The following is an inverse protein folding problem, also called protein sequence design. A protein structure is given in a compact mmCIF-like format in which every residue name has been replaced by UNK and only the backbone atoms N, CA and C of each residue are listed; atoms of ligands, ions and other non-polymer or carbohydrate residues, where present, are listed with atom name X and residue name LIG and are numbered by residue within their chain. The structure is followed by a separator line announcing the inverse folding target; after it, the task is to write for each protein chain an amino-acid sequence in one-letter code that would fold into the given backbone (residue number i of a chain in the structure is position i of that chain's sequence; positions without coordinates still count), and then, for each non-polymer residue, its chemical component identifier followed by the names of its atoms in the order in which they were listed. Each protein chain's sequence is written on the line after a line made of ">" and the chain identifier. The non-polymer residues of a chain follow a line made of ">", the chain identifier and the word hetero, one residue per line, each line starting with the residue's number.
data_IF_093457243681
#
_entry.id   IF_093457243681
#
_cell.length_a   1.000
_cell.length_b   1.000
_cell.length_c   1.000
_cell.angle_alpha   90.00
_cell.angle_beta   90.00
_cell.angle_gamma   90.00
#
_symmetry.space_group_name_H-M   'P 1'
#
loop_
_entity.id
_entity.type
_entity.pdbx_description
1 polymer ?
#
# COMPACT_ATOMS: atom_id res chain seq x y z
N UNK A 1 -11.30 -15.22 -6.37
CA UNK A 1 -11.41 -13.26 -6.31
C UNK A 1 -12.09 -13.05 -5.12
N UNK A 2 -12.83 -13.27 -4.23
CA UNK A 2 -13.33 -12.49 -3.42
C UNK A 2 -12.04 -12.06 -1.66
N UNK A 3 -11.36 -13.36 -1.74
CA UNK A 3 -10.18 -13.35 -1.15
C UNK A 3 -9.44 -12.46 -1.66
N UNK A 4 -8.92 -12.34 -2.99
CA UNK A 4 -8.18 -11.43 -3.58
C UNK A 4 -8.13 -9.79 -3.58
N UNK A 5 -9.86 -9.66 -3.70
CA UNK A 5 -10.25 -8.55 -3.51
C UNK A 5 -9.99 -8.42 -1.64
N UNK A 6 -10.19 -8.92 -0.91
CA UNK A 6 -9.79 -8.69 0.48
C UNK A 6 -8.46 -8.43 0.90
N UNK A 7 -7.83 -8.77 -0.41
CA UNK A 7 -6.22 -9.11 0.38
C UNK A 7 -5.61 -7.64 -0.31
N UNK A 8 -6.36 -7.68 -1.44
CA UNK A 8 -5.95 -6.33 -2.24
C UNK A 8 -6.44 -4.68 -1.28
N UNK A 9 -7.14 -5.07 -0.51
CA UNK A 9 -7.42 -3.89 0.16
C UNK A 9 -6.68 -3.81 1.38
N UNK A 10 -6.37 -4.75 2.10
CA UNK A 10 -5.89 -5.03 3.43
C UNK A 10 -4.60 -4.74 3.54
N UNK A 11 -3.74 -4.88 1.72
CA UNK A 11 -2.18 -4.30 1.35
C UNK A 11 -2.59 -2.96 1.91
N UNK A 12 -3.25 -2.54 1.53
CA UNK A 12 -3.25 -0.84 1.83
C UNK A 12 -3.56 -0.07 2.99
N UNK A 13 -4.31 -1.23 4.06
CA UNK A 13 -4.93 -0.80 5.17
C UNK A 13 -4.56 0.18 6.00
N UNK A 14 -2.92 -0.11 6.56
CA UNK A 14 -2.09 0.16 7.92
C UNK A 14 -2.05 1.75 7.54
N UNK A 15 -2.21 2.54 6.57
CA UNK A 15 -1.64 3.31 6.11
C UNK A 15 -2.80 4.52 6.98
N UNK A 16 -3.79 4.47 7.80
CA UNK A 16 -4.48 5.54 8.21
C UNK A 16 -3.52 6.31 9.24
N UNK A 17 -3.64 7.42 9.58
CA UNK A 17 -2.28 7.90 10.55
C UNK A 17 -1.03 7.77 10.99
N UNK A 18 -0.32 7.27 9.73
CA UNK A 18 1.17 7.03 9.25
C UNK A 18 1.67 8.08 8.41
N UNK A 19 1.40 9.36 8.55
CA UNK A 19 1.74 10.51 8.56
C UNK A 19 3.48 10.76 8.04
N UNK A 20 4.14 9.97 8.86
CA UNK A 20 5.39 10.07 8.73
C UNK A 20 6.03 9.57 7.48
N UNK A 21 6.57 11.10 6.42
CA UNK A 21 7.90 10.52 5.67
C UNK A 21 8.50 8.95 5.56
N UNK A 22 8.47 7.86 4.88
CA UNK A 22 9.38 6.36 4.54
C UNK A 22 10.79 7.18 4.73
N UNK A 23 12.02 6.26 4.94
CA UNK A 23 13.03 6.92 4.60
C UNK A 23 12.78 6.85 2.49
N UNK A 24 13.83 7.72 2.41
CA UNK A 24 13.68 7.29 0.75
C UNK A 24 15.17 6.19 0.24
N UNK A 25 14.80 4.87 0.09
CA UNK A 25 15.56 4.27 -0.44
C UNK A 25 17.14 4.00 -1.20
N UNK A 26 17.98 4.04 -1.06
CA UNK A 26 19.02 4.19 -2.01
C UNK A 26 19.22 3.12 -3.03
N UNK A 27 19.77 3.58 -4.23
CA UNK A 27 19.97 2.80 -5.11
C UNK A 27 20.59 1.44 -5.04
N UNK A 28 20.04 0.39 -5.22
CA UNK A 28 20.17 -1.00 -4.65
C UNK A 28 20.13 -1.41 -3.30
N UNK A 29 19.73 -0.51 -2.47
CA UNK A 29 19.02 -0.77 -1.54
C UNK A 29 18.06 -2.12 -1.49
N UNK A 30 18.28 -2.95 -0.52
CA UNK A 30 17.67 -4.08 -0.26
C UNK A 30 16.62 -4.40 1.17
N UNK A 31 15.79 -5.23 0.91
CA UNK A 31 14.68 -5.88 2.02
C UNK A 31 14.15 -6.84 1.90
N UNK A 32 14.69 -8.57 2.99
CA UNK A 32 14.22 -9.32 2.77
C UNK A 32 13.19 -9.51 4.42
N UNK A 33 12.26 -10.14 4.43
CA UNK A 33 11.68 -10.74 5.12
C UNK A 33 11.12 -12.16 5.10
N UNK A 34 11.32 -12.97 5.98
CA UNK A 34 10.77 -14.52 5.92
C UNK A 34 9.87 -14.65 7.26
N UNK A 35 8.53 -14.62 7.06
CA UNK A 35 7.85 -14.97 8.39
C UNK A 35 7.12 -16.26 8.22
N UNK A 36 7.91 -17.74 8.77
CA UNK A 36 7.31 -18.56 8.71
C UNK A 36 6.23 -19.07 9.38
N UNK A 37 5.47 -18.33 10.24
CA UNK A 37 4.69 -17.78 11.21
C UNK A 37 3.22 -18.03 10.30
N UNK A 38 3.33 -16.69 9.06
CA UNK A 38 2.65 -16.65 7.98
C UNK A 38 2.74 -17.41 6.58
N UNK A 39 3.72 -17.95 6.18
CA UNK A 39 3.96 -18.83 5.85
C UNK A 39 4.61 -18.31 4.28
N UNK A 40 5.28 -17.22 4.11
CA UNK A 40 5.89 -16.33 2.88
C UNK A 40 7.27 -15.87 3.62
N UNK A 41 7.75 -15.91 1.86
CA UNK A 41 9.12 -15.11 2.68
C UNK A 41 8.79 -14.06 1.40
N UNK A 42 9.81 -12.67 1.25
CA UNK A 42 9.71 -11.76 0.59
C UNK A 42 11.06 -11.22 0.18
N UNK A 43 11.16 -10.37 -0.53
CA UNK A 43 12.84 -9.35 -1.14
C UNK A 43 12.16 -8.44 -1.90
N UNK A 44 12.69 -7.19 -1.44
CA UNK A 44 12.60 -6.30 -2.67
C UNK A 44 13.78 -5.59 -3.18
N UNK A 45 14.02 -4.75 -4.21
CA UNK A 45 15.00 -3.97 -4.14
C UNK A 45 14.66 -2.70 -4.77
N UNK A 46 15.39 -1.64 -4.50
CA UNK A 46 15.21 0.02 -5.26
C UNK A 46 15.99 0.14 -6.10
N UNK A 47 15.16 -0.40 -7.35
CA UNK A 47 15.32 -0.58 -8.93
C UNK A 47 16.37 0.54 -9.59
N UNK A 48 15.35 1.72 -9.29
CA UNK A 48 15.62 2.95 -9.58
C UNK A 48 15.32 4.07 -8.92
N UNK A 49 15.95 4.94 -8.72
CA UNK A 49 16.34 6.70 -8.10
C UNK A 49 15.81 7.08 -9.03
N UNK A 50 15.89 7.90 -9.85
CA UNK A 50 14.78 8.61 -11.29
C UNK A 50 14.33 7.84 -12.25
N UNK A 51 13.29 7.99 -12.73
CA UNK A 51 11.73 8.05 -10.98
C UNK A 51 12.31 6.44 -10.17
N UNK A 52 11.80 7.19 -8.55
CA UNK A 52 12.43 6.03 -7.53
C UNK A 52 10.99 5.26 -7.97
N UNK A 53 11.57 3.53 -7.89
CA UNK A 53 11.20 2.43 -8.77
C UNK A 53 11.88 1.23 -7.14
N UNK A 54 10.91 1.11 -6.34
CA UNK A 54 10.85 -0.09 -5.69
C UNK A 54 10.09 -1.75 -6.30
N UNK A 55 11.13 -2.55 -6.78
CA UNK A 55 10.14 -4.03 -6.95
C UNK A 55 10.58 -4.62 -6.01
N UNK A 56 9.42 -5.61 -5.93
CA UNK A 56 9.13 -6.83 -4.94
C UNK A 56 8.84 -7.96 -5.32
N UNK A 57 9.29 -8.89 -4.76
CA UNK A 57 8.79 -10.39 -4.94
C UNK A 57 8.27 -11.30 -4.08
N UNK A 58 7.51 -11.98 -3.62
CA UNK A 58 7.32 -12.74 -2.38
C UNK A 58 6.57 -14.11 -3.02
N UNK A 59 6.85 -15.21 -2.35
CA UNK A 59 6.55 -16.24 -2.68
C UNK A 59 6.08 -16.88 -1.10
N UNK A 60 4.90 -17.83 -1.49
CA UNK A 60 4.38 -18.76 -0.22
C UNK A 60 5.78 -19.83 0.11
N UNK A 61 6.01 -20.53 1.17
CA UNK A 61 6.66 -21.12 1.93
C UNK A 61 6.50 -22.59 1.32
N UNK A 62 4.95 -22.97 1.25
CA UNK A 62 4.31 -24.42 0.62
C UNK A 62 4.17 -23.65 -0.89
N UNK A 63 4.91 -23.06 -1.70
CA UNK A 63 4.52 -22.78 -3.30
C UNK A 63 3.17 -22.94 -3.77
N UNK A 64 2.28 -22.17 -2.59
CA UNK A 64 0.71 -21.95 -2.96
C UNK A 64 0.65 -20.61 -3.73
N UNK A 65 1.39 -19.71 -3.44
CA UNK A 65 1.31 -18.16 -4.64
C UNK A 65 2.23 -17.45 -4.62
N UNK A 66 2.49 -16.99 -6.16
CA UNK A 66 3.59 -16.06 -5.92
C UNK A 66 3.18 -14.09 -5.80
N UNK A 67 3.63 -13.43 -5.20
CA UNK A 67 2.84 -12.01 -5.00
C UNK A 67 4.34 -11.29 -5.57
N UNK A 68 3.77 -10.13 -6.97
CA UNK A 68 5.83 -9.34 -7.08
C UNK A 68 4.81 -8.17 -7.51
N UNK A 69 5.65 -7.23 -8.08
CA UNK A 69 5.15 -5.91 -9.03
C UNK A 69 6.44 -5.17 -8.44
N UNK A 70 5.89 -3.60 -8.84
CA UNK A 70 7.08 -2.47 -8.53
C UNK A 70 5.91 -1.33 -8.79
N UNK A 71 6.70 -0.48 -7.87
CA UNK A 71 6.13 0.66 -6.72
C UNK A 71 6.72 2.01 -7.90
N UNK A 72 5.97 2.52 -8.50
CA UNK A 72 7.06 4.11 -8.52
C UNK A 72 5.84 5.42 -7.88
N UNK A 73 5.94 5.63 -6.42
CA UNK A 73 5.04 7.01 -6.31
C UNK A 73 5.26 8.08 -6.87
N UNK A 74 4.13 8.30 -7.68
CA UNK A 74 4.33 9.39 -8.72
C UNK A 74 3.81 10.42 -8.00
N UNK A 75 4.28 11.83 -7.36
CA UNK A 75 4.06 12.91 -6.75
C UNK A 75 2.93 14.12 -7.38
N UNK A 76 2.31 14.57 -6.81
CA UNK A 76 1.57 15.98 -7.15
C UNK A 76 0.97 16.29 -6.07
N UNK A 77 1.19 17.86 -6.47
CA UNK A 77 1.20 18.54 -5.39
C UNK A 77 -0.25 19.62 -5.95
N UNK A 78 -0.97 19.76 -4.96
CA UNK A 78 -2.71 20.34 -5.04
C UNK A 78 -2.95 21.53 -4.24
N UNK A 79 -1.68 22.13 -3.97
CA UNK A 79 -1.54 23.70 -3.31
C UNK A 79 -1.97 23.32 -1.59
N UNK A 80 -3.07 22.33 -0.61
CA UNK A 80 -3.74 21.72 0.14
C UNK A 80 -2.87 20.68 0.82
N UNK A 81 -2.73 19.63 -0.28
CA UNK A 81 -2.47 17.94 -0.56
C UNK A 81 -1.50 17.95 -1.12
N UNK A 82 -0.82 16.66 -1.03
CA UNK A 82 -0.07 15.93 -1.94
C UNK A 82 -0.79 14.61 -2.03
N UNK A 83 -1.07 14.70 -3.17
CA UNK A 83 -1.33 13.01 -4.06
C UNK A 83 -0.37 12.09 -4.55
N UNK A 84 0.06 10.95 -4.02
CA UNK A 84 0.65 10.04 -4.34
C UNK A 84 -0.08 8.84 -5.00
N UNK A 85 0.47 9.00 -6.68
CA UNK A 85 -0.31 7.96 -6.99
C UNK A 85 0.76 6.51 -7.56
N UNK A 86 0.44 5.33 -6.69
CA UNK A 86 1.63 4.27 -7.10
C UNK A 86 1.23 3.67 -8.13
N UNK A 87 2.14 3.65 -8.72
CA UNK A 87 2.29 3.41 -10.53
C UNK A 87 3.11 2.17 -10.48
N UNK A 88 2.43 1.32 -11.30
CA UNK A 88 2.98 -0.09 -11.55
C UNK A 88 1.77 -1.30 -11.18
N UNK A 89 2.19 -2.51 -12.08
CA UNK A 89 1.17 -3.25 -11.97
C UNK A 89 1.22 -4.22 -10.64
N UNK A 90 0.47 -4.69 -9.79
CA UNK A 90 0.60 -5.73 -8.44
C UNK A 90 -0.34 -6.98 -9.67
N UNK A 91 1.13 -8.50 -9.58
CA UNK A 91 0.54 -9.36 -9.70
C UNK A 91 0.20 -10.19 -8.61
N UNK A 92 -0.44 -11.15 -8.65
CA UNK A 92 -0.55 -12.01 -7.50
C UNK A 92 -1.19 -13.96 -8.48
N UNK A 93 -0.13 -14.48 -8.04
CA UNK A 93 -0.46 -16.05 -9.03
C UNK A 93 -0.87 -16.82 -7.93
N UNK A 94 -1.90 -17.98 -7.62
CA UNK A 94 -2.13 -18.82 -7.21
C UNK A 94 -2.11 -20.28 -7.87
N UNK A 95 -0.64 -21.10 -7.56
CA UNK A 95 -0.29 -21.93 -8.28
C UNK A 95 -1.16 -22.97 -8.05
N UNK A 96 -1.54 -23.07 -7.28
CA UNK A 96 -2.46 -24.63 -6.83
C UNK A 96 -3.70 -24.67 -7.95
N UNK A 97 -4.21 -23.39 -8.62
CA UNK A 97 -5.62 -22.75 -9.30
C UNK A 97 -4.74 -22.90 -10.55
N UNK A 98 -3.56 -22.70 -11.04
CA UNK A 98 -3.31 -21.90 -11.82
C UNK A 98 -4.12 -20.76 -12.62
N UNK A 99 -4.04 -20.11 -11.80
CA UNK A 99 -4.96 -18.74 -11.95
C UNK A 99 -4.22 -17.33 -11.70
N UNK A 100 -3.89 -16.11 -12.46
CA UNK A 100 -3.60 -15.23 -12.53
C UNK A 100 -4.10 -13.88 -12.12
N UNK A 101 -3.55 -12.86 -10.91
CA UNK A 101 -4.63 -11.79 -10.54
C UNK A 101 -3.67 -10.13 -11.01
N UNK A 102 -4.21 -9.47 -11.33
CA UNK A 102 -3.46 -7.92 -11.70
C UNK A 102 -4.30 -6.78 -11.41
N UNK A 103 -3.92 -5.55 -10.41
CA UNK A 103 -4.41 -4.78 -10.36
C UNK A 103 -3.39 -3.72 -10.34
N UNK A 104 -3.81 -2.31 -9.80
CA UNK A 104 -3.24 -1.12 -9.14
C UNK A 104 -4.06 -0.82 -8.39
N UNK A 105 -2.79 -0.22 -7.20
CA UNK A 105 -3.31 0.52 -6.30
C UNK A 105 -3.81 1.65 -6.14
N UNK A 106 -4.78 1.77 -5.07
CA UNK A 106 -5.52 3.51 -5.05
C UNK A 106 -4.13 4.35 -4.80
N UNK A 107 -5.16 5.60 -5.30
CA UNK A 107 -4.13 6.81 -5.14
C UNK A 107 -3.95 7.57 -3.51
N UNK A 108 -2.93 7.70 -2.86
CA UNK A 108 -2.86 8.18 -1.62
C UNK A 108 -3.22 9.68 -1.55
N UNK A 109 -3.45 10.42 -0.89
CA UNK A 109 -3.59 11.57 -0.74
C UNK A 109 -3.37 12.03 1.03
N UNK A 110 -2.42 12.99 0.91
CA UNK A 110 -2.06 13.58 2.37
C UNK A 110 -2.30 14.96 2.39
N UNK A 111 -3.10 15.32 3.65
CA UNK A 111 -4.12 16.82 3.16
C UNK A 111 -3.22 17.65 4.20
N UNK A 112 -3.69 18.59 4.61
CA UNK A 112 -3.14 19.93 5.03
C UNK A 112 -1.59 20.05 5.32
N UNK A 113 -1.18 19.34 3.82
CA UNK A 113 0.78 19.78 3.89
C UNK A 113 1.13 20.93 4.32
N UNK A 114 0.82 22.16 4.62
CA UNK A 114 1.56 23.29 4.67
C UNK A 114 0.67 23.83 6.13
N UNK A 115 -0.64 23.57 6.57
CA UNK A 115 -1.16 24.23 7.69
C UNK A 115 -2.37 22.95 8.13
N UNK A 116 -2.36 22.78 9.50
CA UNK A 116 -3.09 22.04 10.24
C UNK A 116 -2.67 20.39 10.58
N UNK A 117 -3.65 19.55 10.95
CA UNK A 117 -3.36 18.36 10.96
C UNK A 117 -3.41 17.40 9.69
N UNK A 118 -1.54 16.95 9.75
CA UNK A 118 -1.95 15.90 8.47
C UNK A 118 -2.52 14.83 9.12
N UNK A 119 -3.26 14.14 7.52
CA UNK A 119 -4.52 12.94 7.84
C UNK A 119 -4.58 12.57 6.35
N UNK A 120 -4.58 10.94 6.20
CA UNK A 120 -4.25 10.41 4.91
C UNK A 120 -5.68 9.57 4.06
N UNK A 121 -5.88 9.77 3.02
CA UNK A 121 -6.96 9.03 2.46
C UNK A 121 -6.43 8.90 0.82
N UNK A 122 -7.50 7.58 0.92
CA UNK A 122 -7.25 6.66 -0.39
C UNK A 122 -8.56 6.50 -1.00
N UNK A 123 -8.19 7.46 -2.33
CA UNK A 123 -9.41 7.02 -3.13
C UNK A 123 -9.00 6.70 -4.82
N UNK A 124 -9.99 6.13 -5.49
CA UNK A 124 -9.99 5.56 -6.66
C UNK A 124 -10.43 4.40 -6.89
N UNK A 125 -10.56 3.90 -8.70
CA UNK A 125 -11.10 2.66 -8.68
C UNK A 125 -9.60 1.54 -8.83
N UNK A 126 -9.71 0.49 -8.04
CA UNK A 126 -9.50 -0.77 -8.43
C UNK A 126 -10.08 -1.88 -9.08
N UNK A 127 -9.11 -2.44 -10.64
CA UNK A 127 -9.78 -3.34 -10.72
C UNK A 127 -8.60 -4.72 -11.00
N UNK A 128 -9.14 -5.13 -9.81
CA UNK A 128 -8.90 -7.09 -10.32
C UNK A 128 -8.96 -7.93 -11.47
N UNK A 129 -8.53 -8.42 -12.01
CA UNK A 129 -8.74 -9.12 -13.02
C UNK A 129 -8.36 -10.72 -12.96
N UNK A 130 -9.05 -11.56 -12.94
CA UNK A 130 -7.99 -12.93 -13.24
C UNK A 130 -8.33 -12.94 -14.24
N UNK A 131 -7.10 -13.20 -14.94
CA UNK A 131 -6.56 -13.34 -16.33
C UNK A 131 -7.14 -15.41 -16.96
N UNK A 132 -7.02 -16.49 -15.90
CA UNK A 132 -7.49 -17.30 -16.11
C UNK A 132 -9.42 -17.85 -16.19
N UNK A 133 -9.63 -16.80 -15.68
CA UNK A 133 -11.51 -16.99 -15.60
C UNK A 133 -12.39 -15.83 -16.21
N UNK A 134 -11.30 -14.49 -16.70
CA UNK A 134 -11.80 -13.28 -17.24
C UNK A 134 -12.97 -12.96 -15.97
N UNK A 135 -13.07 -13.55 -15.09
CA UNK A 135 -13.65 -12.92 -13.52
C UNK A 135 -13.20 -11.43 -13.41
N UNK A 136 -13.58 -10.32 -12.85
CA UNK A 136 -13.59 -9.05 -12.25
C UNK A 136 -13.98 -8.72 -11.43
N UNK A 137 -13.34 -7.80 -10.29
CA UNK A 137 -13.87 -7.38 -9.16
C UNK A 137 -13.08 -5.69 -9.65
N UNK A 138 -14.36 -4.76 -9.29
CA UNK A 138 -13.89 -3.29 -9.36
C UNK A 138 -14.30 -2.93 -8.32
N UNK A 139 -13.30 -2.23 -7.59
CA UNK A 139 -13.56 -1.46 -5.89
C UNK A 139 -13.17 -0.10 -6.64
N UNK A 140 -13.90 0.65 -5.80
CA UNK A 140 -13.96 2.11 -5.68
C UNK A 140 -13.88 2.52 -3.99
N UNK A 141 -12.60 2.98 -4.23
CA UNK A 141 -12.24 4.14 -3.03
C UNK A 141 -12.96 5.23 -2.82
N UNK A 142 -13.91 5.38 -2.15
CA UNK A 142 -14.96 6.51 -2.14
C UNK A 142 -14.09 7.74 -1.44
N UNK A 143 -13.70 9.21 -2.24
CA UNK A 143 -13.56 10.27 -1.97
C UNK A 143 -14.27 10.83 -0.31
N UNK A 144 -13.60 11.22 0.10
CA UNK A 144 -14.60 11.78 1.29
C UNK A 144 -15.60 12.92 1.11
N UNK A 145 -15.58 13.76 0.25
CA UNK A 145 -16.04 14.45 -0.44
C UNK A 145 -16.53 15.44 0.49
N UNK A 146 -17.73 16.54 0.32
CA UNK A 146 -17.94 17.86 0.96
C UNK A 146 -18.32 17.98 2.13
N UNK A 147 -18.86 16.78 2.92
CA UNK A 147 -19.27 16.35 4.10
C UNK A 147 -18.88 14.72 4.46
N UNK A 148 -17.61 15.02 4.09
CA UNK A 148 -16.69 13.70 4.70
C UNK A 148 -17.78 12.13 4.42
N UNK A 149 -18.85 12.26 4.31
CA UNK A 149 -19.70 10.94 4.56
C UNK A 149 -19.48 9.85 4.14
N UNK A 150 -18.40 9.76 3.00
CA UNK A 150 -17.91 8.88 1.85
C UNK A 150 -16.24 8.23 2.74
N UNK A 151 -15.79 8.96 3.48
CA UNK A 151 -14.43 8.84 4.42
C UNK A 151 -14.07 7.23 4.70
N UNK A 152 -13.06 7.18 3.92
CA UNK A 152 -12.56 5.53 3.51
C UNK A 152 -13.41 4.31 3.19
N UNK A 153 -14.50 4.55 2.70
CA UNK A 153 -15.51 3.83 1.98
C UNK A 153 -14.86 3.05 0.58
N UNK A 154 -15.20 1.94 0.75
CA UNK A 154 -14.73 1.06 -0.69
C UNK A 154 -16.38 0.47 -1.04
N UNK A 155 -16.45 0.81 -2.23
CA UNK A 155 -17.78 -0.28 -2.36
C UNK A 155 -17.30 -0.66 -3.88
N UNK A 156 -17.94 -2.03 -4.11
CA UNK A 156 -17.31 -2.80 -5.39
C UNK A 156 -18.19 -3.88 -5.55
N UNK A 157 -18.34 -4.46 -6.60
CA UNK A 157 -18.84 -5.74 -6.97
C UNK A 157 -18.04 -7.09 -7.89
N UNK A 158 -17.93 -7.86 -7.91
CA UNK A 158 -17.70 -9.09 -8.80
C UNK A 158 -18.04 -9.24 -9.87
N UNK A 159 -17.97 -9.31 -11.06
CA UNK A 159 -18.73 -10.16 -12.27
C UNK A 159 -17.45 -10.97 -12.89
N UNK A 160 -18.63 -11.60 -13.95
CA UNK A 160 -17.95 -12.86 -14.06
C UNK A 160 -17.55 -12.33 -16.05
N UNK A 161 -17.21 -13.70 -16.68
CA UNK A 161 -16.74 -12.89 -18.23
C UNK A 161 -17.80 -12.02 -19.16
N UNK A 162 -18.64 -12.21 -18.80
CA UNK A 162 -20.36 -11.83 -19.30
C UNK A 162 -21.00 -10.49 -18.59
N UNK A 163 -20.18 -9.95 -17.79
CA UNK A 163 -20.84 -8.89 -17.05
C UNK A 163 -21.87 -9.04 -16.09
N UNK A 164 -21.92 -9.97 -15.58
CA UNK A 164 -22.71 -10.57 -14.89
C UNK A 164 -22.47 -10.23 -13.47
N UNK A 165 -23.30 -9.24 -12.74
CA UNK A 165 -22.92 -9.23 -11.02
C UNK A 165 -22.82 -10.30 -10.60
N UNK A 166 -21.83 -11.03 -9.77
CA UNK A 166 -21.86 -12.27 -8.94
C UNK A 166 -22.09 -11.92 -7.24
N UNK A 167 -21.63 -10.87 -6.31
CA UNK A 167 -21.52 -10.42 -5.44
C UNK A 167 -21.34 -8.83 -5.16
N UNK A 168 -21.80 -8.72 -3.94
CA UNK A 168 -21.35 -6.97 -4.03
C UNK A 168 -20.27 -6.96 -2.80
N UNK A 169 -19.29 -6.03 -3.10
CA UNK A 169 -18.32 -5.58 -1.84
C UNK A 169 -18.98 -4.69 -1.20
N UNK A 170 -18.85 -4.17 -0.23
CA UNK A 170 -19.03 -3.13 1.06
C UNK A 170 -17.62 -3.08 2.01
N UNK A 171 -17.87 -2.13 2.23
CA UNK A 171 -16.92 -1.54 3.60
C UNK A 171 -15.89 -0.51 3.53
N UNK A 172 -15.14 -0.23 4.82
CA UNK A 172 -14.06 0.68 5.02
C UNK A 172 -12.38 0.26 5.10
N UNK A 173 -11.43 0.51 4.06
CA UNK A 173 -10.31 0.21 4.27
C UNK A 173 -9.21 0.58 5.18
N UNK A 174 -10.27 1.12 6.52
CA UNK A 174 -9.84 0.96 7.72
C UNK A 174 -10.39 -0.08 9.04
N UNK A 175 -11.16 -0.51 8.00
CA UNK A 175 -11.79 -1.43 9.76
C UNK A 175 -11.84 -2.62 8.92
N UNK A 176 -12.67 -2.97 7.81
CA UNK A 176 -13.25 -4.08 7.47
C UNK A 176 -13.52 -4.09 5.59
N UNK A 177 -14.08 -5.56 5.02
CA UNK A 177 -14.48 -5.75 4.10
C UNK A 177 -15.50 -6.95 4.09
N UNK A 178 -17.10 -6.34 3.35
CA UNK A 178 -17.67 -7.78 3.61
C UNK A 178 -18.41 -7.92 2.25
N UNK A 179 -18.88 -9.10 1.97
CA UNK A 179 -19.66 -9.18 0.47
C UNK A 179 -21.16 -9.98 0.68
N UNK A 180 -22.64 -9.36 -0.15
CA UNK A 180 -23.16 -9.70 0.18
C UNK A 180 -23.53 -10.11 -1.13
N UNK A 181 -24.72 -10.27 -1.69
CA UNK A 181 -25.88 -10.82 -3.02
C UNK A 181 -26.20 -9.11 -3.41
N UNK A 182 -26.37 -9.65 -4.78
CA UNK A 182 -26.32 -8.37 -5.33
C UNK A 182 -28.13 -7.05 -5.15
N UNK A 183 -28.91 -8.34 -4.41
CA UNK A 183 -30.02 -7.80 -4.88
C UNK A 183 -30.58 -6.97 -3.45
N UNK A 184 -30.05 -8.13 -2.21
CA UNK A 184 -29.90 -7.35 -1.11
C UNK A 184 -29.48 -6.16 -0.48
N UNK A 185 -27.78 -6.10 -1.41
CA UNK A 185 -27.38 -4.72 -1.40
C UNK A 185 -28.05 -3.83 -1.99
N UNK A 186 -29.22 -3.97 -2.97
CA UNK A 186 -30.01 -2.88 -3.69
C UNK A 186 -30.82 -2.26 -2.80
N UNK A 187 -31.59 -4.07 -2.22
CA UNK A 187 -32.90 -3.35 -0.96
C UNK A 187 -32.81 -2.42 -0.12
N UNK A 188 -31.25 -2.83 0.69
CA UNK A 188 -30.80 -2.40 1.74
C UNK A 188 -30.31 -0.71 1.50
N UNK A 189 -29.66 -0.42 0.06
CA UNK A 189 -29.31 1.34 -0.55
C UNK A 189 -30.96 1.91 -1.15
N UNK A 190 -32.02 0.94 -0.97
CA UNK A 190 -33.41 1.77 -1.59
C UNK A 190 -33.80 2.09 -0.15
N UNK A 191 -33.51 1.02 1.20
CA UNK A 191 -34.54 1.62 2.28
C UNK A 191 -33.42 2.68 3.13
N UNK A 192 -32.34 2.91 2.49
CA UNK A 192 -31.50 4.02 3.12
C UNK A 192 -31.94 5.19 2.55
N UNK A 193 -32.06 5.64 1.20
CA UNK A 193 -32.09 6.54 0.24
C UNK A 193 -33.46 6.81 0.85
N UNK A 194 -34.66 6.26 1.18
CA UNK A 194 -36.60 6.65 2.05
C UNK A 194 -36.13 6.88 3.41
N UNK A 195 -35.20 6.12 4.16
CA UNK A 195 -35.12 6.61 5.48
C UNK A 195 -34.15 8.33 5.76
N UNK A 196 -33.53 8.56 5.08
CA UNK A 196 -32.54 9.64 4.52
C UNK A 196 -33.72 11.07 4.30
N UNK A 197 -34.68 10.39 3.28
CA UNK A 197 -35.48 11.71 3.15
C UNK A 197 -36.72 12.04 4.14
N UNK A 198 -37.19 11.12 5.02
CA UNK A 198 -37.60 11.25 6.43
C UNK A 198 -36.96 12.31 7.30
N UNK A 199 -35.58 11.50 7.18
CA UNK A 199 -34.58 12.90 8.38
C UNK A 199 -34.28 14.02 7.60
N UNK A 200 -34.31 14.30 6.36
CA UNK A 200 -34.34 15.52 5.60
C UNK A 200 -35.25 16.67 5.76
N UNK A 201 -36.82 15.66 6.04
CA UNK A 201 -37.65 16.83 6.39
C UNK A 201 -38.04 17.46 7.92
N UNK A 202 -36.46 17.16 8.91
CA UNK A 202 -36.64 17.69 10.03
C UNK A 202 -35.51 18.40 10.53
N UNK A 203 -34.65 18.51 9.38
CA UNK A 203 -33.29 19.80 9.15
C UNK A 203 -33.33 20.81 8.88
N UNK A 204 -34.31 20.98 8.27
CA UNK A 204 -34.48 22.33 7.36
C UNK A 204 -34.56 23.90 8.28
N UNK A 205 -34.67 23.56 9.26
CA UNK A 205 -34.31 25.13 9.82
C UNK A 205 -33.51 25.94 10.64
N UNK A 206 -31.97 24.92 10.68
CA UNK A 206 -31.07 25.48 11.47
C UNK A 206 -29.55 25.14 11.31
N UNK A 207 -28.97 25.63 10.23
CA UNK A 207 -27.75 26.03 9.55
C UNK A 207 -27.82 26.72 8.63
N UNK A 208 -27.59 27.98 8.81
CA UNK A 208 -26.40 29.18 7.93
C UNK A 208 -25.42 29.56 9.24
N UNK A 209 -24.34 29.12 8.66
CA UNK A 209 -22.99 29.16 9.60
C UNK A 209 -22.42 29.47 8.16
N UNK A 210 -21.40 30.62 8.41
CA UNK A 210 -20.94 31.58 7.63
C UNK A 210 -19.64 30.68 6.79
N UNK A 211 -20.07 30.76 5.12
CA UNK A 211 -18.86 30.37 4.25
C UNK A 211 -17.80 31.36 4.54
N UNK A 212 -16.49 30.56 4.23
CA UNK A 212 -14.84 30.91 4.84
C UNK A 212 -14.42 30.49 5.88
N UNK A 213 -13.74 29.65 6.31
CA UNK A 213 -12.62 29.09 7.15
C UNK A 213 -12.89 27.85 7.31
N UNK A 214 -13.74 26.74 7.16
CA UNK A 214 -14.43 25.33 7.76
C UNK A 214 -13.66 24.28 6.67
N UNK A 215 -12.59 24.22 5.95
CA UNK A 215 -12.33 23.63 4.57
C UNK A 215 -11.28 22.58 5.30
N UNK A 216 -10.45 22.83 6.15
CA UNK A 216 -9.32 22.97 6.45
C UNK A 216 -9.25 21.48 7.39
N UNK A 217 -10.02 21.35 8.66
CA UNK A 217 -10.80 20.50 9.67
C UNK A 217 -10.99 18.66 9.50
N UNK A 218 -10.00 17.98 9.77
CA UNK A 218 -10.60 16.71 9.16
C UNK A 218 -12.03 16.37 9.65
N UNK A 219 -12.64 15.65 8.51
CA UNK A 219 -14.14 15.02 9.48
C UNK A 219 -13.88 14.30 10.23
N UNK A 220 -15.13 14.88 10.95
CA UNK A 220 -15.26 14.29 12.51
C UNK A 220 -15.67 12.38 12.43
N UNK A 221 -15.19 11.37 13.08
CA UNK A 221 -15.58 10.51 12.66
C UNK A 221 -16.27 9.71 12.78
N UNK A 222 -16.85 9.15 11.40
CA UNK A 222 -18.14 8.86 10.90
C UNK A 222 -17.99 7.25 11.70
N UNK A 223 -19.57 7.05 11.28
CA UNK A 223 -20.00 5.58 12.18
C UNK A 223 -19.47 4.54 11.53
N UNK A 224 -19.19 3.50 11.69
CA UNK A 224 -18.53 2.23 11.32
C UNK A 224 -19.32 1.51 10.58
N UNK A 225 -18.77 1.06 9.73
CA UNK A 225 -19.33 0.00 8.51
C UNK A 225 -21.15 -0.34 8.89
N UNK A 226 -22.19 0.01 8.31
CA UNK A 226 -23.66 -0.43 8.70
C UNK A 226 -23.18 -1.71 7.89
N UNK A 227 -23.43 -2.67 9.17
CA UNK A 227 -23.79 -4.45 8.72
C UNK A 227 -24.78 -4.35 8.07
N UNK A 228 -25.02 -5.35 6.73
CA UNK A 228 -26.13 -5.65 6.04
C UNK A 228 -26.27 -6.83 6.44
N UNK A 229 -27.61 -7.63 6.72
CA UNK A 229 -27.95 -8.77 7.36
C UNK A 229 -27.71 -9.83 5.71
N UNK A 230 -27.58 -11.00 6.37
CA UNK A 230 -26.78 -12.45 5.52
C UNK A 230 -25.35 -11.84 4.54
N UNK A 231 -24.49 -10.69 5.30
CA UNK A 231 -23.04 -10.79 4.49
C UNK A 231 -22.33 -11.53 5.38
N UNK A 232 -21.44 -11.48 4.48
CA UNK A 232 -20.49 -12.67 4.46
C UNK A 232 -18.96 -11.98 5.09
N UNK A 233 -18.43 -12.14 6.17
CA UNK A 233 -17.04 -10.62 6.26
C UNK A 233 -15.96 -11.48 5.40
N UNK A 234 -15.22 -10.57 4.98
CA UNK A 234 -14.19 -11.26 3.90
C UNK A 234 -12.88 -10.85 4.60
N UNK A 235 -12.49 -9.66 5.37
CA UNK A 235 -11.38 -9.04 5.56
C UNK A 235 -12.01 -8.31 7.46
N UNK A 236 -10.92 -8.15 8.02
CA UNK A 236 -10.99 -7.04 9.38
C UNK A 236 -9.55 -6.70 9.34
N UNK A 237 -9.31 -5.42 9.62
CA UNK A 237 -7.94 -4.78 10.52
C UNK A 237 -7.44 -5.12 11.42
N UNK A 238 -6.53 -5.72 11.81
CA UNK A 238 -5.83 -6.05 13.14
C UNK A 238 -5.93 -4.70 13.87
N UNK A 239 -6.60 -5.25 15.15
CA UNK A 239 -5.95 -3.89 16.20
C UNK A 239 -4.89 -3.05 16.54
N UNK A 240 -4.25 -1.83 16.48
CA UNK A 240 -3.04 -1.36 16.39
C UNK A 240 -2.48 -1.49 17.85
N UNK A 241 -1.70 -1.85 18.57
CA UNK A 241 -0.99 -1.77 19.68
C UNK A 241 -1.47 -0.64 20.54
N UNK A 242 -1.75 -0.70 21.90
CA UNK A 242 -1.85 0.77 22.40
C UNK A 242 -0.86 1.25 22.82
N UNK A 243 0.28 1.18 22.45
CA UNK A 243 1.38 2.40 22.54
C UNK A 243 1.80 2.92 21.05
N UNK A 244 1.17 2.35 20.13
CA UNK A 244 0.94 2.98 18.52
C UNK A 244 1.07 4.28 18.30
N UNK A 245 0.18 5.31 19.36
CA UNK A 245 0.09 6.19 18.81
C UNK A 245 1.41 7.19 19.47
N UNK A 246 2.24 6.36 20.17
CA UNK A 246 3.78 6.95 20.73
C UNK A 246 5.13 6.54 19.80
N UNK A 247 4.58 5.55 18.80
CA UNK A 247 5.36 4.76 18.36
C UNK A 247 5.73 4.80 16.20
N UNK A 248 5.25 6.13 15.95
CA UNK A 248 4.88 6.44 14.72
C UNK A 248 3.50 5.81 14.51
N UNK A 249 2.01 5.10 14.28
CA UNK A 249 1.18 4.27 14.80
C UNK A 249 1.46 3.13 13.56
N UNK A 250 2.55 2.58 14.14
CA UNK A 250 3.31 1.22 13.81
C UNK A 250 1.85 0.51 14.08
N UNK A 251 1.55 -0.70 12.97
CA UNK A 251 0.99 -1.96 13.33
C UNK A 251 2.22 -2.99 14.04
N UNK A 252 1.53 -3.90 15.21
CA UNK A 252 2.25 -4.85 15.08
C UNK A 252 3.27 -5.12 14.15
N UNK A 253 2.85 -5.29 13.03
CA UNK A 253 2.97 -6.16 11.52
C UNK A 253 4.84 -5.04 11.57
N UNK A 254 4.33 -4.03 11.63
CA UNK A 254 5.21 -2.85 11.47
C UNK A 254 6.55 -2.69 12.01
N UNK A 255 6.31 -2.95 13.55
CA UNK A 255 7.33 -3.18 14.44
C UNK A 255 8.12 -4.39 13.97
N UNK A 256 7.72 -5.12 13.53
CA UNK A 256 8.35 -6.12 13.45
C UNK A 256 9.53 -6.06 11.69
N UNK A 257 8.86 -5.39 11.40
CA UNK A 257 9.83 -4.98 10.25
C UNK A 257 11.68 -4.54 10.08
N UNK A 258 11.94 -3.60 11.05
CA UNK A 258 13.36 -3.64 11.45
C UNK A 258 13.72 -4.11 12.29
N UNK A 259 13.42 -4.90 13.11
CA UNK A 259 13.94 -5.92 13.96
C UNK A 259 15.39 -6.74 13.54
N UNK A 260 16.29 -6.18 14.19
CA UNK A 260 17.48 -6.75 13.47
C UNK A 260 18.05 -7.67 14.69
N UNK A 261 17.95 -9.26 14.98
CA UNK A 261 18.23 -10.51 15.75
C UNK A 261 19.67 -10.42 15.88
N UNK A 262 19.88 -11.33 17.34
CA UNK A 262 21.38 -11.62 17.28
C UNK A 262 22.32 -12.31 16.18
N UNK A 263 22.74 -12.29 15.22
CA UNK A 263 23.66 -12.91 14.03
C UNK A 263 22.52 -13.46 12.76
N UNK A 264 21.68 -12.41 12.85
CA UNK A 264 21.11 -11.74 11.46
C UNK A 264 22.12 -10.92 10.92
N UNK A 265 23.05 -10.21 11.37
CA UNK A 265 24.25 -9.51 10.58
C UNK A 265 25.21 -10.31 9.51
N UNK A 266 25.26 -11.45 9.83
CA UNK A 266 26.00 -12.44 9.19
C UNK A 266 25.69 -13.14 8.10
N UNK A 267 23.90 -13.26 8.09
CA UNK A 267 23.13 -14.05 6.71
C UNK A 267 22.19 -12.77 6.18
N UNK A 268 22.47 -11.66 6.51
CA UNK A 268 21.81 -10.76 5.67
C UNK A 268 22.59 -10.21 4.37
N UNK A 269 22.04 -9.76 3.61
CA UNK A 269 22.89 -8.80 2.55
C UNK A 269 23.24 -7.54 2.76
N UNK A 270 24.69 -7.14 2.43
CA UNK A 270 24.94 -5.71 2.95
C UNK A 270 24.00 -4.79 2.74
N UNK A 271 23.70 -5.01 1.83
CA UNK A 271 22.45 -4.02 1.13
C UNK A 271 21.07 -3.95 1.85
N UNK A 272 20.75 -4.92 2.73
CA UNK A 272 19.52 -4.86 3.88
C UNK A 272 19.23 -3.88 4.62
N UNK A 273 18.26 -3.64 4.63
CA UNK A 273 17.89 -1.60 5.05
C UNK A 273 18.17 -2.23 6.49
N UNK A 274 17.73 -2.99 7.17
CA UNK A 274 18.28 -3.03 8.68
C UNK A 274 19.64 -2.70 9.27
N UNK A 275 20.48 -2.56 8.18
CA UNK A 275 22.03 -2.74 8.47
C UNK A 275 21.98 -1.03 8.18
N UNK A 276 20.91 -0.37 7.35
CA UNK A 276 21.04 1.13 7.37
C UNK A 276 21.35 1.95 8.40
N UNK A 277 22.06 2.92 8.60
CA UNK A 277 22.76 3.66 9.84
C UNK A 277 21.63 4.79 10.36
N UNK A 278 21.40 5.43 9.40
CA UNK A 278 20.22 6.48 9.92
C UNK A 278 19.09 6.28 10.14
N UNK A 279 18.47 5.18 9.92
CA UNK A 279 17.23 4.34 10.24
C UNK A 279 17.54 3.59 11.54
N UNK A 280 18.39 3.31 11.73
CA UNK A 280 18.15 2.57 12.94
C UNK A 280 19.10 3.53 14.34
N UNK A 281 19.91 4.50 13.68
CA UNK A 281 19.98 5.74 14.61
C UNK A 281 18.90 6.59 15.15
N UNK A 282 17.76 6.52 14.08
CA UNK A 282 16.43 7.78 14.39
C UNK A 282 15.40 6.94 15.24
N UNK A 283 15.54 5.16 14.94
CA UNK A 283 14.82 4.31 15.87
C UNK A 283 15.31 4.24 17.06
N UNK A 284 16.34 4.32 17.48
CA UNK A 284 17.20 4.24 18.40
C UNK A 284 17.35 5.78 19.45
N UNK A 285 16.44 6.85 18.88
CA UNK A 285 16.42 8.11 19.10
C UNK A 285 17.53 9.13 19.00
N UNK A 286 18.86 8.67 18.60
CA UNK A 286 19.95 9.60 17.93
C UNK A 286 19.43 10.30 16.90
N UNK A 287 18.77 11.93 17.30
CA UNK A 287 18.49 12.04 16.03
C UNK A 287 19.27 13.00 15.34
N UNK A 288 20.64 13.14 15.99
CA UNK A 288 21.71 13.98 15.72
C UNK A 288 22.46 12.94 14.67
N UNK A 289 22.70 12.15 15.29
CA UNK A 289 23.76 10.65 14.36
C UNK A 289 22.59 10.42 13.08
N UNK A 290 21.37 10.13 13.45
CA UNK A 290 20.93 10.16 12.48
C UNK A 290 20.57 10.81 10.63
N UNK A 291 20.66 11.97 11.22
CA UNK A 291 20.78 13.09 10.36
C UNK A 291 21.70 13.26 10.04
N UNK A 292 23.49 13.13 10.15
CA UNK A 292 24.88 13.11 9.84
C UNK A 292 24.69 12.15 8.52
N UNK A 293 24.53 10.74 9.35
CA UNK A 293 24.36 9.16 8.45
C UNK A 293 23.53 9.61 7.22
N UNK A 294 22.74 9.69 7.67
CA UNK A 294 21.66 10.77 6.07
C UNK A 294 22.44 11.34 5.14
N UNK A 295 22.71 12.35 5.78
CA UNK A 295 23.53 12.81 4.76
C UNK A 295 24.67 12.80 4.13
N UNK A 296 25.71 12.00 4.76
CA UNK A 296 26.80 10.99 4.26
C UNK A 296 26.50 10.16 3.50
N UNK A 297 25.38 9.05 3.44
CA UNK A 297 24.48 7.90 2.60
C UNK A 297 23.85 8.76 1.49
N UNK A 298 23.40 10.29 1.50
CA UNK A 298 22.90 10.51 0.35
C UNK A 298 23.81 11.26 -0.51
N UNK A 299 24.88 11.63 -0.15
CA UNK A 299 26.76 12.50 -0.42
C UNK A 299 26.88 10.95 -1.53
N UNK A 300 27.26 10.25 -0.58
CA UNK A 300 27.88 8.80 -1.33
C UNK A 300 26.98 7.88 -2.66
N UNK A 301 25.65 8.48 -2.75
CA UNK A 301 25.27 7.91 -3.66
C UNK A 301 25.10 9.16 -4.61
N UNK A 302 25.43 10.27 -4.12
CA UNK A 302 25.25 11.49 -5.12
C UNK A 302 26.52 11.43 -6.38
N UNK A 303 28.09 11.10 -5.31
CA UNK A 303 28.99 10.86 -5.49
C UNK A 303 29.11 9.67 -6.73
N UNK A 304 29.01 8.34 -6.28
CA UNK A 304 28.85 7.36 -6.85
C UNK A 304 28.12 7.05 -7.83
N UNK A 305 27.01 8.35 -8.02
CA UNK A 305 26.51 8.57 -9.58
C UNK A 305 26.92 9.00 -10.87
N UNK A 306 27.83 10.59 -9.79
CA UNK A 306 28.64 10.96 -10.57
C UNK A 306 29.85 10.45 -11.49
N UNK A 307 30.50 9.49 -10.88
CA UNK A 307 31.41 8.70 -10.88
C UNK A 307 30.52 7.75 -12.03
N UNK A 308 29.81 7.22 -11.88
CA UNK A 308 29.51 5.95 -13.10
C UNK A 308 28.68 7.06 -14.45
N UNK A 309 28.73 7.82 -14.45
CA UNK A 309 28.07 8.97 -15.22
C UNK A 309 29.59 9.83 -16.11
N UNK A 310 30.54 9.68 -15.38
CA UNK A 310 31.72 10.18 -16.03
C UNK A 310 32.47 8.97 -16.57
N UNK A 311 32.08 8.02 -16.54
CA UNK A 311 32.93 6.97 -16.70
C UNK A 311 32.10 5.84 -17.63
N UNK A 312 30.66 6.15 -18.30
CA UNK A 312 29.59 5.71 -18.74
C UNK A 312 29.25 4.66 -18.53
N UNK A 313 29.33 4.45 -17.58
CA UNK A 313 28.78 3.25 -16.68
C UNK A 313 27.12 2.97 -17.03
N UNK A 314 26.51 1.85 -16.76
CA UNK A 314 24.95 1.58 -16.85
C UNK A 314 25.27 1.05 -15.09
N UNK A 315 23.81 1.15 -14.75
CA UNK A 315 23.37 0.65 -13.21
C UNK A 315 22.76 -0.51 -13.69
N UNK A 316 23.21 -1.54 -13.26
CA UNK A 316 22.93 -3.04 -13.21
C UNK A 316 22.26 -3.78 -12.05
N UNK A 317 20.84 -3.75 -11.73
CA UNK A 317 19.84 -4.33 -11.02
C UNK A 317 20.29 -5.74 -10.30
N UNK A 318 20.34 -6.26 -9.05
CA UNK A 318 21.03 -7.35 -8.98
C UNK A 318 20.04 -8.33 -8.94
N UNK A 319 18.98 -8.90 -8.32
CA UNK A 319 17.77 -9.56 -8.06
C UNK A 319 16.62 -9.30 -8.73
N UNK A 320 16.14 -8.19 -9.58
CA UNK A 320 15.56 -8.05 -10.61
C UNK A 320 15.79 -7.23 -12.07
N UNK A 321 15.16 -7.73 -13.09
CA UNK A 321 15.54 -7.43 -14.50
C UNK A 321 14.55 -6.42 -14.95
N UNK A 322 14.45 -5.66 -16.07
CA UNK A 322 12.96 -4.85 -16.59
C UNK A 322 12.38 -6.49 -17.60
N UNK A 323 11.29 -6.57 -17.92
CA UNK A 323 10.59 -7.45 -18.62
C UNK A 323 9.39 -7.09 -18.85
N UNK A 324 8.81 -7.65 -19.00
CA UNK A 324 6.90 -7.57 -19.72
C UNK A 324 6.09 -8.75 -18.36
N UNK A 325 5.25 -7.87 -18.43
CA UNK A 325 4.42 -8.38 -17.15
C UNK A 325 3.52 -9.80 -18.37
N UNK A 326 3.32 -10.85 -17.89
CA UNK A 326 2.77 -12.22 -18.89
C UNK A 326 1.74 -11.99 -18.88
N UNK A 327 1.09 -11.42 -18.03
CA UNK A 327 -0.60 -11.25 -17.95
C UNK A 327 -0.96 -10.09 -18.61
N UNK A 328 -0.54 -8.80 -18.73
CA UNK A 328 -1.16 -7.44 -18.77
C UNK A 328 0.10 -6.71 -19.97
N UNK A 329 1.05 -7.57 -20.67
CA UNK A 329 1.66 -6.74 -21.63
C UNK A 329 2.70 -5.59 -21.19
N UNK A 330 2.50 -5.17 -19.97
CA UNK A 330 3.43 -3.96 -19.49
C UNK A 330 4.68 -3.89 -19.35
N UNK A 331 5.29 -3.00 -18.98
CA UNK A 331 6.51 -3.38 -18.84
C UNK A 331 6.46 -3.16 -17.12
N UNK A 332 7.60 -4.09 -16.63
CA UNK A 332 7.59 -4.80 -15.48
C UNK A 332 9.17 -4.71 -14.60
N UNK A 333 9.08 -5.41 -13.39
CA UNK A 333 10.49 -5.45 -12.70
C UNK A 333 10.44 -6.78 -12.08
N UNK A 334 11.27 -8.04 -13.63
CA UNK A 334 10.58 -8.91 -12.48
C UNK A 334 11.47 -9.62 -11.61
N UNK A 335 11.58 -11.34 -10.93
CA UNK A 335 12.59 -11.41 -10.17
C UNK A 335 13.57 -12.61 -11.09
N UNK A 336 14.47 -11.75 -10.41
CA UNK A 336 15.92 -12.84 -11.36
C UNK A 336 15.83 -14.16 -10.77
N UNK A 337 15.45 -14.17 -9.69
CA UNK A 337 16.35 -15.81 -8.99
C UNK A 337 17.29 -15.17 -8.19
N UNK A 338 18.30 -16.11 -7.10
CA UNK A 338 19.54 -15.93 -6.72
C UNK A 338 19.08 -15.39 -5.39
N UNK A 339 19.02 -14.67 -4.98
CA UNK A 339 18.45 -13.74 -3.42
C UNK A 339 18.73 -14.73 -2.58
N UNK A 340 18.09 -15.80 -2.66
CA UNK A 340 17.75 -16.83 -1.39
C UNK A 340 18.87 -17.71 -1.12
N UNK A 341 19.62 -18.10 -2.34
CA UNK A 341 20.75 -18.69 -2.44
C UNK A 341 22.04 -18.29 -1.35
N UNK A 342 21.81 -16.82 -0.85
CA UNK A 342 22.89 -16.21 -0.44
C UNK A 342 24.31 -16.39 -0.43
N UNK A 343 24.59 -16.22 -1.83
CA UNK A 343 25.93 -15.65 -2.50
C UNK A 343 25.59 -14.21 -2.72
N UNK A 344 26.26 -13.23 -1.78
CA UNK A 344 26.40 -11.78 -1.82
C UNK A 344 27.76 -11.15 -2.52
N UNK A 345 28.77 -11.74 -2.88
CA UNK A 345 29.59 -11.18 -3.05
C UNK A 345 29.88 -10.03 -3.93
N UNK A 346 29.21 -9.94 -4.90
CA UNK A 346 29.62 -8.76 -6.41
C UNK A 346 27.76 -7.59 -5.70
N UNK A 347 27.58 -7.44 -4.08
CA UNK A 347 26.48 -6.65 -3.54
C UNK A 347 27.50 -5.00 -3.82
N UNK A 348 26.37 -4.25 -4.12
CA UNK A 348 27.08 -2.83 -4.37
C UNK A 348 27.32 -2.47 -2.48
N UNK A 349 28.29 -1.59 -2.76
CA UNK A 349 28.46 -1.11 -1.39
C UNK A 349 27.63 0.34 -1.21
N UNK A 350 26.50 0.56 -0.16
CA UNK A 350 25.62 1.72 -0.30
C UNK A 350 26.05 2.21 1.11
N UNK A 351 26.25 1.49 1.88
CA UNK A 351 26.40 2.28 3.14
C UNK A 351 27.55 3.11 3.95
#
# INVERSE_FOLDING_TARGET
>A
LQAVAAFAVSAVASQWERTGKPFNPLLGETYELTREDLGFRFISEQVSHHPPISAFYSEGLNKDFIFHGSIYPKLKFWGKSIEAEPRGTITLELLKHNEAYTWTNPTCCVHNVIIGKLWLEQYGTVEIVNHSTGDKCVLNFKPCGLFGKELHRVEGYIQDKHKKKLCVIYGKWTECLWSTDPMTYETYKKSEKRGGEQKKSKLSEDVIKSENDEADDMPEVQDTVQFIPGSKLLWRINCRPPNSSQMYNFTSFAVSLNELEQGMEAILAPTDCRLRPDIRNMENGNMDVASKEKERLEEKQRAARKDRARDELEWHTRWFHQGTNPYTGTSDWLYSGGYFDRNFSDCPDIY
#
